data_IF_465363611844
#
_entry.id   IF_465363611844
#
_cell.length_a   1.000
_cell.length_b   1.000
_cell.length_c   1.000
_cell.angle_alpha   90.00
_cell.angle_beta   90.00
_cell.angle_gamma   90.00
#
_symmetry.space_group_name_H-M   'P 1'
#
loop_
_entity.id
_entity.type
_entity.pdbx_description
1 polymer ?
#
# COMPACT_ATOMS: atom_id res chain seq x y z
N UNK A 1 -1.41 -27.08 -14.54
CA UNK A 1 -1.69 -25.62 -14.14
C UNK A 1 -2.88 -25.30 -12.92
N UNK A 2 -3.73 -26.65 -12.84
CA UNK A 2 -4.71 -26.12 -11.63
C UNK A 2 -4.23 -25.81 -10.22
N UNK A 3 -3.13 -26.62 -10.18
CA UNK A 3 -2.63 -26.47 -8.94
C UNK A 3 -1.68 -25.61 -8.56
N UNK A 4 -0.96 -24.94 -9.99
CA UNK A 4 -0.35 -23.52 -9.80
C UNK A 4 -1.30 -22.20 -9.60
N UNK A 5 -2.79 -22.53 -10.12
CA UNK A 5 -3.82 -21.52 -10.48
C UNK A 5 -4.28 -21.18 -8.45
N UNK A 6 -4.40 -22.44 -8.11
CA UNK A 6 -4.72 -22.84 -6.62
C UNK A 6 -3.73 -22.42 -5.63
N UNK A 7 -2.18 -22.88 -5.90
CA UNK A 7 -1.55 -22.14 -5.22
C UNK A 7 -1.25 -20.27 -5.37
N UNK A 8 -1.77 -19.94 -6.56
CA UNK A 8 -1.41 -18.35 -6.40
C UNK A 8 -2.67 -17.78 -5.80
N UNK A 9 -4.27 -18.27 -5.97
CA UNK A 9 -5.14 -18.02 -5.44
C UNK A 9 -4.98 -17.84 -3.69
N UNK A 10 -4.12 -18.71 -3.11
CA UNK A 10 -3.99 -19.03 -1.92
C UNK A 10 -2.88 -17.96 -1.35
N UNK A 11 -2.13 -17.82 -2.12
CA UNK A 11 -0.72 -16.55 -1.77
C UNK A 11 -1.60 -15.18 -1.88
N UNK A 12 -2.33 -15.24 -2.86
CA UNK A 12 -3.19 -13.60 -3.17
C UNK A 12 -4.38 -13.52 -1.61
N UNK A 13 -4.64 -14.52 -1.50
CA UNK A 13 -5.63 -14.64 0.34
C UNK A 13 -4.66 -14.27 0.91
N UNK A 14 -3.61 -14.91 1.53
CA UNK A 14 -2.71 -14.73 2.52
C UNK A 14 -2.25 -13.29 2.32
N UNK A 15 -1.78 -13.14 1.29
CA UNK A 15 -1.52 -11.13 1.05
C UNK A 15 -2.77 -10.22 1.51
N UNK A 16 -3.76 -10.41 0.89
CA UNK A 16 -4.70 -9.73 1.68
C UNK A 16 -5.17 -9.84 2.72
N UNK A 17 -4.95 -11.01 3.74
CA UNK A 17 -5.12 -10.86 5.18
C UNK A 17 -3.89 -9.93 5.95
N UNK A 18 -3.03 -10.43 5.32
CA UNK A 18 -1.67 -9.94 6.26
C UNK A 18 -1.80 -8.36 5.83
N UNK A 19 -1.75 -7.69 4.35
CA UNK A 19 -2.49 -5.80 4.34
C UNK A 19 -3.44 -5.25 5.38
N UNK A 20 -4.62 -5.98 5.24
CA UNK A 20 -5.38 -5.98 6.23
C UNK A 20 -5.10 -5.82 8.17
N UNK A 21 -4.37 -7.07 8.44
CA UNK A 21 -3.42 -6.68 9.67
C UNK A 21 -2.63 -5.32 9.50
N UNK A 22 -2.04 -5.32 8.56
CA UNK A 22 -0.76 -4.08 8.54
C UNK A 22 -1.75 -2.72 8.85
N UNK A 23 -2.58 -2.90 7.56
CA UNK A 23 -3.72 -1.10 7.83
C UNK A 23 -4.43 -1.09 8.93
N UNK A 24 -4.55 -2.27 10.20
CA UNK A 24 -5.23 -2.32 11.71
C UNK A 24 -4.53 -1.66 12.49
N UNK A 25 -2.98 -2.32 12.26
CA UNK A 25 -2.05 -1.53 13.00
C UNK A 25 -1.04 -0.03 12.74
N UNK A 26 -2.06 0.46 11.43
CA UNK A 26 -1.70 1.63 10.76
C UNK A 26 -2.56 2.68 11.55
N UNK A 27 -3.71 2.12 11.80
CA UNK A 27 -5.10 2.89 12.30
C UNK A 27 -4.83 3.19 13.85
N UNK A 28 -3.84 2.52 14.67
CA UNK A 28 -3.59 2.50 16.03
C UNK A 28 -2.74 3.18 16.30
N UNK A 29 -1.59 3.39 15.40
CA UNK A 29 -0.81 4.24 15.10
C UNK A 29 -0.98 5.96 14.83
N UNK A 30 -1.87 5.92 14.00
CA UNK A 30 -2.66 7.53 13.98
C UNK A 30 -3.23 8.04 15.03
N UNK A 31 -3.88 6.91 15.70
CA UNK A 31 -4.76 6.84 16.75
C UNK A 31 -3.88 7.79 17.60
N UNK A 32 -3.02 6.93 18.29
CA UNK A 32 -1.95 7.96 19.08
C UNK A 32 -1.19 9.17 18.53
N UNK A 33 -0.66 9.19 17.19
CA UNK A 33 -0.36 10.22 17.04
C UNK A 33 -0.90 11.20 16.81
N UNK A 34 -2.97 11.34 16.94
CA UNK A 34 -4.10 12.25 16.73
C UNK A 34 -3.62 12.60 18.24
N UNK A 35 -3.96 11.56 18.92
CA UNK A 35 -3.55 12.20 20.69
C UNK A 35 -2.74 13.20 21.17
N UNK A 36 -1.70 12.80 20.76
CA UNK A 36 -0.20 13.56 20.56
C UNK A 36 -0.81 15.04 20.22
N UNK A 37 -1.11 15.05 19.05
CA UNK A 37 -1.84 16.39 18.29
C UNK A 37 -2.60 17.28 19.45
N UNK A 38 -3.61 16.03 19.75
CA UNK A 38 -4.46 17.31 20.41
C UNK A 38 -4.09 17.58 21.97
N UNK A 39 -3.22 16.94 22.45
CA UNK A 39 -2.12 17.27 23.66
C UNK A 39 -1.69 18.38 23.12
N UNK A 40 -0.68 18.76 22.69
CA UNK A 40 0.01 19.99 21.82
C UNK A 40 -1.16 21.14 21.01
N UNK A 41 -1.91 20.46 21.35
CA UNK A 41 -3.05 22.34 20.66
C UNK A 41 -4.16 22.08 22.14
N UNK A 42 -3.92 22.28 23.30
CA UNK A 42 -4.78 22.74 24.37
C UNK A 42 -5.51 23.38 24.18
N UNK A 43 -7.06 23.52 23.94
CA UNK A 43 -8.26 25.02 23.80
C UNK A 43 -8.47 24.78 22.57
N UNK A 44 -7.66 23.58 21.31
CA UNK A 44 -8.10 23.54 20.20
C UNK A 44 -9.43 22.59 20.08
N UNK A 45 -10.70 22.92 19.61
CA UNK A 45 -11.35 21.86 18.55
C UNK A 45 -10.60 21.03 17.56
N UNK A 46 -10.24 19.53 17.94
CA UNK A 46 -9.02 19.28 17.04
C UNK A 46 -9.63 18.04 16.26
N UNK A 47 -11.66 17.99 16.62
CA UNK A 47 -12.49 16.39 16.24
C UNK A 47 -12.65 17.23 14.45
N UNK A 48 -12.24 18.12 13.97
CA UNK A 48 -12.42 18.54 12.37
C UNK A 48 -11.40 17.82 11.71
N UNK A 49 -10.12 18.32 12.07
CA UNK A 49 -8.87 17.46 11.89
C UNK A 49 -8.94 15.77 12.13
N UNK A 50 -9.09 15.84 13.06
CA UNK A 50 -9.31 13.92 13.34
C UNK A 50 -10.36 13.64 12.20
N UNK A 51 -11.35 14.15 11.77
CA UNK A 51 -11.89 13.44 11.03
C UNK A 51 -11.70 13.35 9.46
N UNK A 52 -11.04 14.37 8.86
CA UNK A 52 -10.23 14.67 8.08
C UNK A 52 -8.83 13.82 7.60
N UNK A 53 -8.41 13.25 8.99
CA UNK A 53 -7.21 12.68 8.98
C UNK A 53 -7.74 10.84 8.80
N UNK A 54 -8.48 10.67 9.46
CA UNK A 54 -9.46 9.07 9.13
C UNK A 54 -9.80 9.28 7.69
N UNK A 55 -10.35 10.19 7.14
CA UNK A 55 -11.34 10.06 5.91
C UNK A 55 -10.41 9.86 4.89
N UNK A 56 -9.33 10.65 5.33
CA UNK A 56 -8.02 10.65 4.23
C UNK A 56 -7.26 9.22 4.19
N UNK A 57 -7.39 8.35 5.12
CA UNK A 57 -6.91 7.22 5.56
C UNK A 57 -7.16 6.77 4.81
N UNK A 58 -8.71 6.27 5.06
CA UNK A 58 -9.57 5.18 4.64
C UNK A 58 -9.91 5.06 2.99
N UNK A 59 -9.82 6.75 2.04
CA UNK A 59 -9.39 6.77 0.94
C UNK A 59 -8.53 6.16 0.37
N UNK A 60 -7.17 6.50 1.31
CA UNK A 60 -5.54 5.80 0.23
C UNK A 60 -5.86 4.17 1.23
N UNK A 61 -6.36 3.64 1.75
CA UNK A 61 -6.39 2.42 2.38
C UNK A 61 -7.05 1.20 1.24
N UNK A 62 -8.43 1.89 0.80
CA UNK A 62 -9.14 2.18 -0.30
C UNK A 62 -8.61 1.98 -1.35
N UNK A 63 -7.94 2.72 -1.73
CA UNK A 63 -7.46 2.89 -3.10
C UNK A 63 -6.23 1.85 -3.30
N UNK A 64 -5.45 1.82 -2.25
CA UNK A 64 -4.13 0.93 -2.48
C UNK A 64 -4.62 -0.88 -1.95
N UNK A 65 -5.57 -0.86 -1.55
CA UNK A 65 -6.53 -2.54 -1.78
C UNK A 65 -6.71 -2.73 -2.99
N UNK A 66 -7.25 -2.12 -4.02
CA UNK A 66 -8.23 -1.80 -5.15
C UNK A 66 -6.73 -2.23 -6.19
N UNK A 67 -5.75 -1.27 -6.09
CA UNK A 67 -4.49 -0.84 -6.84
C UNK A 67 -3.84 -2.43 -6.70
N UNK A 68 -3.82 -2.92 -5.57
CA UNK A 68 -2.67 -4.26 -5.35
C UNK A 68 -3.68 -5.36 -5.91
N UNK A 69 -4.69 -5.74 -5.46
CA UNK A 69 -6.11 -6.74 -5.87
C UNK A 69 -5.78 -6.78 -7.54
N UNK A 70 -5.56 -5.34 -8.17
CA UNK A 70 -5.54 -5.23 -9.52
C UNK A 70 -4.24 -6.04 -10.22
N UNK A 71 -3.13 -5.40 -9.36
CA UNK A 71 -1.69 -5.70 -9.63
C UNK A 71 -1.53 -7.65 -9.69
N UNK A 72 -2.07 -7.95 -8.85
CA UNK A 72 -1.92 -9.49 -8.33
C UNK A 72 -2.90 -10.14 -9.50
N UNK A 73 -3.93 -9.94 -9.71
CA UNK A 73 -4.67 -10.51 -10.96
C UNK A 73 -3.55 -10.63 -11.69
N UNK A 74 -2.99 -9.18 -12.33
CA UNK A 74 -2.78 -9.17 -13.65
C UNK A 74 -1.22 -10.15 -13.46
N UNK A 75 -0.88 -9.92 -12.45
CA UNK A 75 0.34 -11.26 -12.25
C UNK A 75 0.59 -12.38 -12.08
N UNK A 76 -0.75 -12.71 -11.51
CA UNK A 76 -1.27 -13.97 -11.85
C UNK A 76 -1.07 -14.86 -13.46
N UNK A 77 -2.18 -14.01 -13.84
CA UNK A 77 -2.41 -13.87 -15.74
C UNK A 77 -0.94 -14.59 -16.05
N UNK A 78 0.09 -13.08 -15.82
CA UNK A 78 0.84 -13.57 -16.43
C UNK A 78 2.40 -14.34 -16.34
N UNK A 79 2.15 -14.77 -14.44
CA UNK A 79 2.99 -15.55 -14.19
C UNK A 79 2.51 -17.37 -15.34
N UNK A 80 1.03 -17.36 -15.25
CA UNK A 80 0.27 -18.65 -15.42
C UNK A 80 0.41 -18.89 -17.13
N UNK A 81 0.96 -17.74 -17.97
CA UNK A 81 0.91 -17.79 -19.04
C UNK A 81 2.40 -18.26 -19.47
N UNK A 82 3.54 -17.55 -18.71
CA UNK A 82 5.04 -17.50 -18.68
C UNK A 82 5.26 -19.48 -18.62
N UNK A 83 4.40 -20.00 -17.53
CA UNK A 83 4.85 -20.94 -16.79
C UNK A 83 4.34 -22.03 -18.33
N UNK A 84 3.07 -21.68 -18.86
CA UNK A 84 2.44 -21.98 -19.75
C UNK A 84 3.84 -22.67 -21.12
N UNK A 85 4.12 -21.52 -21.48
CA UNK A 85 4.92 -21.28 -22.71
C UNK A 85 6.42 -21.36 -22.78
N UNK A 86 6.55 -21.55 -21.34
CA UNK A 86 8.40 -22.39 -21.17
C UNK A 86 8.50 -23.34 -20.42
N UNK A 87 7.83 -24.99 -21.03
CA UNK A 87 7.52 -25.77 -20.17
C UNK A 87 8.61 -26.38 -18.99
N UNK A 88 10.11 -25.86 -19.96
CA UNK A 88 11.44 -26.53 -19.45
C UNK A 88 12.33 -25.58 -18.96
N UNK A 89 11.46 -23.97 -19.21
CA UNK A 89 12.67 -23.20 -18.57
C UNK A 89 12.87 -23.67 -17.31
N UNK A 90 14.47 -22.96 -16.75
CA UNK A 90 15.33 -23.01 -15.69
C UNK A 90 15.04 -21.70 -14.64
N UNK A 91 15.22 -22.12 -13.55
CA UNK A 91 14.95 -21.33 -12.28
C UNK A 91 15.69 -20.62 -12.48
N UNK A 92 16.98 -19.98 -13.18
CA UNK A 92 17.49 -18.71 -13.23
C UNK A 92 16.61 -17.89 -14.43
N UNK A 93 16.17 -18.58 -15.64
CA UNK A 93 15.03 -17.82 -16.62
C UNK A 93 13.62 -17.36 -15.73
N UNK A 94 13.05 -17.98 -14.95
CA UNK A 94 12.06 -17.71 -14.07
C UNK A 94 12.62 -16.69 -12.94
N UNK A 95 13.81 -16.23 -12.47
CA UNK A 95 13.95 -15.48 -11.91
C UNK A 95 14.31 -14.02 -12.71
N UNK A 96 14.67 -13.90 -13.66
CA UNK A 96 14.96 -13.17 -15.09
C UNK A 96 13.42 -12.75 -15.14
N UNK A 97 12.52 -13.57 -15.43
CA UNK A 97 11.16 -13.01 -16.06
C UNK A 97 10.44 -12.14 -14.42
N UNK A 98 10.88 -12.63 -13.35
CA UNK A 98 10.02 -12.54 -12.26
C UNK A 98 10.91 -10.88 -11.90
N UNK A 99 11.86 -10.42 -12.32
CA UNK A 99 12.99 -9.50 -11.59
C UNK A 99 12.20 -8.30 -13.07
N UNK A 100 11.65 -8.90 -14.27
CA UNK A 100 11.42 -7.70 -15.14
C UNK A 100 9.67 -7.50 -14.83
N UNK A 101 9.02 -8.55 -14.29
CA UNK A 101 7.64 -8.28 -13.41
C UNK A 101 7.89 -7.32 -12.23
N UNK A 102 8.55 -7.22 -11.40
CA UNK A 102 9.08 -6.23 -10.28
C UNK A 102 9.37 -5.02 -10.96
N UNK A 103 9.71 -4.61 -11.42
CA UNK A 103 10.48 -3.46 -12.18
C UNK A 103 9.60 -3.21 -12.73
N UNK A 104 8.59 -3.02 -13.58
CA UNK A 104 7.22 -2.71 -14.14
C UNK A 104 6.19 -2.66 -13.02
N UNK A 105 6.61 -3.85 -12.04
CA UNK A 105 5.67 -2.99 -10.49
C UNK A 105 5.50 -2.11 -9.85
N UNK A 106 7.27 -2.22 -9.77
CA UNK A 106 7.83 -0.83 -8.94
C UNK A 106 7.34 0.99 -9.97
N UNK A 107 7.79 0.60 -11.07
CA UNK A 107 7.22 1.68 -11.68
C UNK A 107 5.45 2.51 -11.70
N UNK A 108 4.76 0.94 -11.88
CA UNK A 108 3.40 1.41 -11.61
C UNK A 108 3.25 2.01 -10.09
N UNK A 109 3.60 1.31 -8.93
CA UNK A 109 3.48 1.50 -7.60
C UNK A 109 3.77 3.02 -7.50
N UNK A 110 4.77 3.47 -8.37
CA UNK A 110 5.47 4.47 -7.59
C UNK A 110 4.62 5.84 -8.13
N UNK A 111 4.22 5.41 -9.19
CA UNK A 111 2.80 6.54 -10.31
C UNK A 111 1.59 6.57 -9.20
N UNK A 112 1.09 5.51 -8.79
CA UNK A 112 0.03 5.30 -7.81
C UNK A 112 0.11 6.18 -6.75
N UNK A 113 1.54 6.12 -6.05
CA UNK A 113 1.83 7.08 -4.94
C UNK A 113 2.29 8.22 -5.27
N UNK A 114 2.20 8.75 -6.48
CA UNK A 114 2.56 10.16 -6.93
C UNK A 114 0.76 10.79 -7.01
N UNK A 115 0.00 9.75 -7.33
CA UNK A 115 -1.39 10.24 -7.53
C UNK A 115 -2.15 10.40 -5.91
N UNK A 116 -1.88 9.83 -5.30
CA UNK A 116 -2.43 9.90 -4.21
C UNK A 116 -1.90 10.92 -3.22
N UNK A 117 -0.49 10.97 -3.51
CA UNK A 117 0.07 12.15 -2.51
C UNK A 117 -0.41 13.86 -3.49
N UNK A 118 -1.17 13.84 -4.67
CA UNK A 118 -1.83 14.56 -5.13
C UNK A 118 -3.19 14.86 -4.76
N UNK A 119 -3.62 13.90 -4.73
CA UNK A 119 -4.99 13.75 -4.10
C UNK A 119 -5.11 14.08 -2.45
N UNK A 120 -4.19 13.85 -1.67
CA UNK A 120 -3.93 14.23 0.11
C UNK A 120 -3.81 15.44 -0.34
N UNK A 121 -2.96 16.52 -1.15
CA UNK A 121 -3.03 17.80 -0.83
C UNK A 121 -4.04 18.28 -1.30
N UNK A 122 -4.65 17.74 -2.21
CA UNK A 122 -6.02 18.85 -2.11
C UNK A 122 -7.05 18.51 -1.30
N UNK A 123 -6.97 17.51 -0.97
CA UNK A 123 -7.87 17.12 0.41
C UNK A 123 -7.57 18.24 1.76
N UNK A 124 -6.42 18.38 1.99
CA UNK A 124 -5.92 19.03 2.72
C UNK A 124 -6.04 20.90 2.42
N UNK A 125 -5.90 21.24 0.90
CA UNK A 125 -6.47 22.46 0.55
C UNK A 125 -7.58 23.00 0.86
N UNK A 126 -8.58 22.15 0.46
CA UNK A 126 -10.00 22.07 0.52
C UNK A 126 -10.52 22.04 1.92
N UNK A 127 -9.97 21.36 2.62
CA UNK A 127 -9.79 21.75 4.59
C UNK A 127 -9.38 22.89 4.61
N UNK A 128 -8.09 23.81 4.53
CA UNK A 128 -7.77 24.62 4.65
C UNK A 128 -8.60 25.77 4.73
N UNK A 129 -9.41 25.99 3.07
CA UNK A 129 -9.93 26.87 2.69
C UNK A 129 -11.25 26.86 3.48
N UNK A 130 -12.04 25.23 3.97
CA UNK A 130 -12.95 25.63 4.83
C UNK A 130 -13.22 25.72 6.19
N UNK A 131 -12.02 26.02 6.75
CA UNK A 131 -11.51 26.15 8.08
C UNK A 131 -10.39 26.97 8.27
N UNK A 132 -10.94 28.58 7.77
CA UNK A 132 -9.94 29.72 8.06
C UNK A 132 -9.34 29.75 9.34
N UNK A 133 -9.95 29.29 10.49
CA UNK A 133 -9.16 29.34 12.18
C UNK A 133 -8.11 29.07 12.50
N UNK A 134 -8.58 27.28 11.60
CA UNK A 134 -6.91 26.18 11.46
C UNK A 134 -6.00 26.69 11.51
N UNK A 135 -4.75 26.15 12.10
CA UNK A 135 -3.47 26.21 11.66
C UNK A 135 -2.78 25.34 10.59
N UNK A 136 -2.97 26.36 9.10
CA UNK A 136 -2.51 25.05 7.84
C UNK A 136 -1.03 24.57 7.84
N UNK A 137 -0.46 24.89 8.72
CA UNK A 137 0.84 24.62 8.28
C UNK A 137 0.90 23.59 9.65
N UNK A 138 0.50 23.71 11.19
CA UNK A 138 0.86 22.33 11.68
C UNK A 138 -0.39 21.64 11.27
N UNK A 139 -1.43 21.26 10.61
CA UNK A 139 -2.03 20.18 9.83
C UNK A 139 -0.95 19.60 8.75
N UNK A 140 -0.96 20.18 7.79
CA UNK A 140 0.09 19.87 7.22
C UNK A 140 0.99 19.20 7.40
N UNK A 141 1.78 19.46 8.41
CA UNK A 141 3.10 18.85 9.24
C UNK A 141 2.84 17.64 9.89
N UNK A 142 1.61 17.44 10.34
CA UNK A 142 0.62 16.26 10.67
C UNK A 142 0.44 15.41 9.76
N UNK A 143 0.16 15.50 8.81
CA UNK A 143 0.49 14.57 7.35
C UNK A 143 1.25 14.30 7.65
N UNK A 144 2.68 15.35 7.24
CA UNK A 144 3.98 14.89 6.16
C UNK A 144 4.67 14.01 7.40
N UNK A 145 4.76 14.05 8.67
CA UNK A 145 5.56 13.15 9.45
C UNK A 145 4.32 11.95 9.83
N UNK A 146 3.14 12.05 9.01
CA UNK A 146 2.50 10.52 9.23
C UNK A 146 2.85 10.08 7.95
N UNK A 147 2.92 10.55 6.67
CA UNK A 147 3.27 10.00 5.48
C UNK A 147 4.98 9.41 5.40
N UNK A 148 5.44 9.92 6.11
CA UNK A 148 6.84 9.44 6.25
C UNK A 148 7.04 8.18 7.12
N UNK A 149 6.50 8.01 7.97
CA UNK A 149 6.36 6.81 8.86
C UNK A 149 5.30 5.84 8.01
N UNK A 150 4.51 6.60 7.38
CA UNK A 150 3.28 5.43 6.94
C UNK A 150 4.04 4.91 5.39
N UNK A 151 4.96 5.09 4.78
CA UNK A 151 5.52 5.18 3.27
C UNK A 151 6.82 4.21 3.57
N UNK A 152 7.06 4.65 4.14
CA UNK A 152 8.39 3.57 4.90
C UNK A 152 7.78 2.28 5.16
N UNK A 153 7.00 2.58 6.37
CA UNK A 153 6.40 0.68 6.51
C UNK A 153 5.85 0.68 5.67
N UNK A 154 4.63 0.78 4.76
CA UNK A 154 4.26 -0.06 3.71
C UNK A 154 5.40 -0.41 2.77
N UNK A 155 6.42 0.49 2.19
CA UNK A 155 6.98 -0.40 1.12
C UNK A 155 8.02 -1.10 1.77
N UNK A 156 8.01 -1.53 3.28
CA UNK A 156 9.12 -2.43 4.04
C UNK A 156 8.04 -3.88 3.88
N UNK A 157 6.86 -3.45 4.44
CA UNK A 157 6.01 -4.63 4.04
C UNK A 157 5.64 -4.86 2.51
N UNK A 158 5.73 -4.38 1.50
CA UNK A 158 5.34 -5.10 0.37
C UNK A 158 6.61 -5.42 -0.19
N UNK A 159 7.61 -5.14 0.35
CA UNK A 159 8.69 -5.80 -0.57
C UNK A 159 9.28 -7.10 0.10
N UNK A 160 9.09 -7.32 1.60
CA UNK A 160 8.92 -8.53 2.11
C UNK A 160 8.05 -9.33 1.72
N UNK A 161 6.90 -9.01 1.74
CA UNK A 161 5.43 -9.90 1.07
C UNK A 161 6.21 -10.19 -0.23
N UNK A 162 6.75 -9.53 -1.31
CA UNK A 162 6.71 -9.87 -2.67
C UNK A 162 8.47 -10.83 -2.77
N UNK A 163 9.24 -10.20 -1.68
CA UNK A 163 10.40 -11.47 -1.52
C UNK A 163 9.88 -12.90 -0.93
N UNK A 164 8.84 -13.12 -0.33
CA UNK A 164 8.19 -14.22 0.28
C UNK A 164 7.62 -14.80 -0.61
N UNK A 165 6.60 -14.29 -1.48
CA UNK A 165 6.09 -14.81 -2.92
C UNK A 165 7.05 -15.39 -3.50
N UNK A 166 7.61 -14.72 -4.09
CA UNK A 166 8.45 -15.12 -5.31
C UNK A 166 9.93 -16.15 -4.67
N UNK A 167 10.18 -16.28 -3.31
CA UNK A 167 10.77 -17.90 -2.86
C UNK A 167 9.74 -18.79 -2.71
N UNK A 168 8.63 -18.41 -2.37
CA UNK A 168 7.42 -19.72 -2.29
C UNK A 168 6.78 -20.25 -3.71
N UNK A 169 6.68 -19.27 -4.51
CA UNK A 169 6.46 -19.87 -6.42
C UNK A 169 7.64 -20.43 -6.94
N UNK A 170 8.83 -19.99 -6.73
CA UNK A 170 10.00 -20.72 -7.17
C UNK A 170 9.95 -22.34 -6.43
N UNK A 171 9.80 -22.59 -5.31
CA UNK A 171 9.60 -23.86 -4.41
C UNK A 171 8.61 -24.46 -5.27
N UNK A 172 7.49 -23.99 -5.53
CA UNK A 172 6.36 -24.43 -6.07
C UNK A 172 6.79 -25.16 -7.70
N UNK A 173 7.08 -24.13 -8.37
CA UNK A 173 7.46 -24.45 -9.75
C UNK A 173 8.61 -25.20 -10.04
N UNK A 174 9.84 -24.96 -9.20
CA UNK A 174 10.74 -25.79 -9.02
C UNK A 174 11.26 -26.98 -8.03
#
# INVERSE_FOLDING_TARGET
>A
DDELRAFLEKQREDENDDLKTFYERQKEDQAKALERYAEAHPGEDVSEVKSLIEQNQQEQQDAMTDFLAKQRTDEEAQIREWVKDNPTATSREFDTFMSKQRTDQQASYRTFVEEQQKAQNTRIEEFTKSHPDSKPDDVKSLFEKQDQHGDQDIDTFLNRQRQDEERSLRRFIF
#
